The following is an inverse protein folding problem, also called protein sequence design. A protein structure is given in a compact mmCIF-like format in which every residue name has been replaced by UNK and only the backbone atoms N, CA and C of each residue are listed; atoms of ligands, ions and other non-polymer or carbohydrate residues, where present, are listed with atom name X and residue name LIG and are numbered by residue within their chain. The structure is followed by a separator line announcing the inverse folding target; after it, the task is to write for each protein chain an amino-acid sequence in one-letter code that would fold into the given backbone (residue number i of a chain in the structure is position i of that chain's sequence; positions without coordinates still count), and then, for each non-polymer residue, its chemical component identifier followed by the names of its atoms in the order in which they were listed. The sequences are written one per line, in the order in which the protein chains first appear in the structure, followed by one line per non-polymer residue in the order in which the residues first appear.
data_IF_456320436611
#
_entry.id   IF_456320436611
#
_cell.length_a   1.000
_cell.length_b   1.000
_cell.length_c   1.000
_cell.angle_alpha   90.00
_cell.angle_beta   90.00
_cell.angle_gamma   90.00
#
_symmetry.space_group_name_H-M   'P 1'
#
loop_
_entity.id
_entity.type
_entity.pdbx_description
1 polymer ?
#
# COMPACT_ATOMS: atom_id res chain seq x y z
N UNK A 1 43.91 23.81 12.20
CA UNK A 1 43.38 21.41 12.33
C UNK A 1 43.55 21.14 13.54
N UNK A 2 42.41 20.56 13.44
CA UNK A 2 41.48 19.79 12.59
C UNK A 2 40.48 19.80 12.75
N UNK A 3 38.76 19.68 12.00
CA UNK A 3 37.86 19.50 11.90
C UNK A 3 37.23 18.17 12.67
N UNK A 4 36.34 17.89 13.27
CA UNK A 4 35.54 17.26 14.03
C UNK A 4 35.15 15.99 13.10
N UNK A 5 35.26 14.62 14.20
CA UNK A 5 34.89 13.57 14.04
C UNK A 5 33.48 13.01 14.29
N UNK A 6 33.22 12.88 12.60
CA UNK A 6 31.53 12.96 12.87
C UNK A 6 31.09 11.59 12.71
N UNK A 7 30.44 11.42 13.90
CA UNK A 7 30.12 9.55 14.07
C UNK A 7 29.13 9.77 12.84
N UNK A 8 29.51 8.93 11.99
CA UNK A 8 28.27 8.21 10.81
C UNK A 8 27.20 7.46 11.32
N UNK A 9 26.00 7.75 11.45
CA UNK A 9 24.68 6.64 11.96
C UNK A 9 24.46 5.89 11.12
N UNK A 10 25.21 5.13 11.04
CA UNK A 10 24.99 3.78 10.59
C UNK A 10 23.99 3.07 10.29
N UNK A 11 23.31 3.23 11.10
CA UNK A 11 21.39 2.63 11.30
C UNK A 11 20.76 3.38 10.72
N UNK A 12 20.70 4.66 10.88
CA UNK A 12 20.26 5.44 10.39
C UNK A 12 19.84 5.07 8.34
N UNK A 13 21.21 5.59 7.97
CA UNK A 13 21.82 4.99 6.51
C UNK A 13 21.39 3.99 5.86
N UNK A 14 21.22 2.51 6.90
CA UNK A 14 20.93 1.57 6.14
C UNK A 14 19.34 1.63 5.96
N UNK A 15 18.68 2.02 7.09
CA UNK A 15 17.02 2.08 6.50
C UNK A 15 16.57 2.61 5.52
N UNK A 16 17.16 4.12 5.40
CA UNK A 16 17.25 5.07 3.97
C UNK A 16 17.61 4.22 2.98
N UNK A 17 18.68 3.55 3.14
CA UNK A 17 19.32 2.83 1.66
C UNK A 17 17.95 1.64 1.16
N UNK A 18 17.71 0.53 2.36
CA UNK A 18 16.50 -0.43 2.03
C UNK A 18 15.48 0.67 1.90
N UNK A 19 15.02 1.46 2.24
CA UNK A 19 13.67 2.40 1.83
C UNK A 19 13.55 2.76 0.46
N UNK A 20 14.87 3.44 -0.09
CA UNK A 20 14.96 3.99 -1.01
C UNK A 20 15.05 2.34 -2.43
N UNK A 21 15.90 1.48 -1.97
CA UNK A 21 15.52 0.43 -3.14
C UNK A 21 14.08 -0.95 -3.29
N UNK A 22 13.45 -0.50 -1.95
CA UNK A 22 12.43 -0.86 -1.73
C UNK A 22 11.19 -0.04 -2.69
N UNK A 23 11.71 1.06 -2.97
CA UNK A 23 10.60 2.19 -3.33
C UNK A 23 10.99 2.41 -5.23
N UNK A 24 11.92 1.95 -5.41
CA UNK A 24 12.32 1.93 -6.78
C UNK A 24 12.09 0.57 -7.80
N UNK A 25 11.87 -0.55 -6.50
CA UNK A 25 11.63 -2.14 -7.14
C UNK A 25 9.87 -1.86 -7.00
N UNK A 26 8.92 -1.27 -6.19
CA UNK A 26 7.76 -0.82 -6.27
C UNK A 26 7.48 -0.37 -6.99
N UNK A 27 8.43 0.70 -7.52
CA UNK A 27 8.15 1.74 -9.01
C UNK A 27 7.95 0.72 -9.85
N UNK A 28 9.38 -0.01 -10.10
CA UNK A 28 9.40 -0.81 -11.47
C UNK A 28 8.17 -1.27 -11.42
N UNK A 29 7.85 -2.48 -10.36
CA UNK A 29 6.87 -3.42 -10.61
C UNK A 29 5.51 -3.00 -10.86
N UNK A 30 5.16 -1.77 -10.15
CA UNK A 30 3.91 -1.04 -10.36
C UNK A 30 3.71 -0.69 -12.47
N UNK A 31 5.01 -0.36 -12.63
CA UNK A 31 5.19 0.24 -14.21
C UNK A 31 5.18 -1.62 -15.20
N UNK A 32 5.43 -2.56 -14.46
CA UNK A 32 5.27 -3.54 -15.31
C UNK A 32 4.02 -4.52 -15.39
N UNK A 33 3.56 -4.31 -14.25
CA UNK A 33 2.06 -5.00 -13.95
C UNK A 33 1.08 -3.75 -14.30
N UNK A 34 1.24 -2.65 -14.66
CA UNK A 34 0.15 -2.05 -15.55
C UNK A 34 0.37 -1.20 -16.59
N UNK A 35 0.41 -2.65 -17.73
CA UNK A 35 0.77 -2.02 -18.71
C UNK A 35 -0.38 -1.18 -19.36
N UNK A 36 0.11 0.16 -19.97
CA UNK A 36 -1.34 1.32 -20.48
C UNK A 36 -1.66 0.20 -22.01
N UNK A 37 -2.98 -0.44 -22.00
CA UNK A 37 -3.42 -1.06 -22.78
C UNK A 37 -3.95 0.13 -24.16
N UNK A 38 -3.90 -0.15 -25.38
CA UNK A 38 -3.88 0.92 -26.69
C UNK A 38 -5.47 0.53 -27.18
N UNK A 39 -6.23 0.90 -26.28
CA UNK A 39 -7.90 0.90 -26.04
C UNK A 39 -8.04 1.66 -25.32
N UNK A 40 -9.83 1.98 -25.28
CA UNK A 40 -10.26 2.96 -24.27
C UNK A 40 -10.26 3.11 -22.46
N UNK A 41 -9.75 1.92 -21.81
CA UNK A 41 -9.41 1.39 -20.76
C UNK A 41 -7.66 2.30 -20.54
N UNK A 42 -7.22 2.54 -21.91
CA UNK A 42 -6.28 3.20 -21.74
C UNK A 42 -5.96 4.63 -20.22
N UNK A 43 -7.00 5.19 -20.11
CA UNK A 43 -7.25 6.21 -19.24
C UNK A 43 -7.25 5.81 -18.02
N UNK A 44 -8.21 4.49 -18.08
CA UNK A 44 -7.61 3.98 -16.09
C UNK A 44 -6.53 3.41 -15.84
N UNK A 45 -5.60 2.73 -16.84
CA UNK A 45 -4.08 2.16 -16.18
C UNK A 45 -3.40 3.63 -16.01
N UNK A 46 -3.48 4.87 -16.99
CA UNK A 46 -3.13 6.24 -16.56
C UNK A 46 -3.20 6.51 -15.10
N UNK A 47 -4.54 6.57 -14.81
CA UNK A 47 -4.90 7.21 -13.25
C UNK A 47 -4.75 5.74 -12.13
N UNK A 48 -4.10 4.79 -12.39
CA UNK A 48 -3.90 3.95 -11.86
C UNK A 48 -2.17 4.37 -11.51
N UNK A 49 -1.47 4.08 -12.26
CA UNK A 49 -0.14 4.40 -12.42
C UNK A 49 0.40 5.97 -11.87
N UNK A 50 -0.86 7.10 -12.29
CA UNK A 50 -0.53 8.32 -11.23
C UNK A 50 -0.28 7.90 -9.98
N UNK A 51 -1.72 7.37 -9.73
CA UNK A 51 -1.46 7.38 -8.04
C UNK A 51 -0.25 6.40 -7.63
N UNK A 52 -0.45 5.18 -8.49
CA UNK A 52 0.81 4.23 -7.72
C UNK A 52 2.36 4.25 -8.00
N UNK A 53 2.54 5.32 -8.61
CA UNK A 53 4.13 5.30 -9.24
C UNK A 53 4.71 6.81 -8.94
N UNK A 54 6.02 6.87 -8.32
CA UNK A 54 6.46 7.77 -8.12
C UNK A 54 6.10 8.77 -7.00
N UNK A 55 5.82 8.08 -5.85
CA UNK A 55 5.73 8.46 -4.74
C UNK A 55 5.20 8.39 -3.66
N UNK A 56 5.91 8.30 -2.17
CA UNK A 56 5.20 7.55 -1.48
C UNK A 56 6.35 7.09 -0.33
N UNK A 57 6.16 6.76 0.54
CA UNK A 57 7.60 6.55 1.55
C UNK A 57 7.88 5.00 1.43
N UNK A 58 6.63 4.08 1.15
CA UNK A 58 6.36 2.92 0.41
C UNK A 58 6.77 1.61 1.75
N UNK A 59 6.27 2.38 3.04
CA UNK A 59 6.13 1.68 4.33
C UNK A 59 6.06 0.10 4.48
N UNK A 60 5.04 -0.14 3.89
CA UNK A 60 3.87 -1.50 3.91
C UNK A 60 5.16 -2.06 2.84
N UNK A 61 5.49 -1.82 1.68
CA UNK A 61 6.52 -2.91 1.23
C UNK A 61 7.58 -3.17 1.55
N UNK A 62 8.37 -1.96 2.37
CA UNK A 62 9.58 -2.09 3.42
C UNK A 62 9.28 -2.99 4.18
N UNK A 63 7.84 -3.02 5.14
CA UNK A 63 7.61 -4.09 6.32
C UNK A 63 7.65 -5.35 5.75
N UNK A 64 6.82 -5.40 4.57
CA UNK A 64 7.01 -7.34 3.62
C UNK A 64 8.36 -7.52 3.56
N UNK A 65 9.47 -6.79 3.40
CA UNK A 65 10.51 -7.00 2.61
C UNK A 65 11.54 -7.28 3.98
N UNK A 66 11.46 -6.56 5.21
CA UNK A 66 12.00 -6.21 6.37
C UNK A 66 11.80 -7.99 7.07
N UNK A 67 10.23 -8.32 6.99
CA UNK A 67 9.86 -9.59 7.53
C UNK A 67 9.98 -10.85 6.80
N UNK A 68 10.01 -10.79 5.73
CA UNK A 68 10.75 -11.69 4.72
C UNK A 68 12.57 -12.15 5.15
N UNK A 69 12.58 -10.83 4.82
CA UNK A 69 14.15 -11.22 5.49
C UNK A 69 14.46 -12.22 6.36
N UNK A 70 13.81 -12.36 7.43
CA UNK A 70 13.93 -12.70 8.78
C UNK A 70 13.85 -14.20 8.70
N UNK A 71 12.84 -14.88 7.61
CA UNK A 71 12.78 -16.06 7.14
C UNK A 71 13.49 -16.84 5.85
N UNK A 72 14.62 -15.46 4.91
CA UNK A 72 15.34 -15.78 3.85
C UNK A 72 14.11 -15.76 2.74
N UNK A 73 13.46 -15.16 3.06
CA UNK A 73 12.34 -15.40 1.93
C UNK A 73 12.86 -14.76 0.58
N UNK A 74 12.77 -15.30 -0.43
CA UNK A 74 13.70 -14.72 -1.74
C UNK A 74 12.55 -13.07 -2.24
N UNK A 75 13.56 -12.40 -2.60
CA UNK A 75 13.21 -11.26 -2.72
C UNK A 75 12.09 -10.75 -3.47
N UNK A 76 11.99 -11.51 -4.88
CA UNK A 76 10.91 -11.21 -5.94
C UNK A 76 9.58 -11.56 -5.50
N UNK A 77 9.34 -12.53 -4.42
CA UNK A 77 7.88 -12.76 -3.62
C UNK A 77 7.56 -11.70 -3.03
N UNK A 78 8.31 -11.15 -1.99
CA UNK A 78 8.47 -10.43 -1.04
C UNK A 78 8.06 -8.91 -1.58
N UNK A 79 8.36 -8.35 -2.70
CA UNK A 79 8.41 -7.35 -3.00
C UNK A 79 6.88 -7.44 -3.92
N UNK A 80 6.39 -8.87 -4.64
CA UNK A 80 5.40 -8.56 -5.38
C UNK A 80 4.28 -8.60 -4.44
N UNK A 81 4.17 -9.03 -2.82
CA UNK A 81 2.87 -9.36 -2.11
C UNK A 81 3.32 -7.87 -1.67
N UNK A 82 4.70 -7.09 -1.49
CA UNK A 82 4.87 -5.52 -1.34
C UNK A 82 3.88 -4.75 -1.84
N UNK A 83 4.07 -4.91 -3.40
CA UNK A 83 3.51 -4.50 -4.72
C UNK A 83 1.42 -4.43 -4.27
N UNK A 84 0.96 -5.83 -3.71
CA UNK A 84 0.01 -6.29 -3.59
C UNK A 84 -0.13 -5.25 -2.42
N UNK A 85 -0.18 -4.98 -1.00
CA UNK A 85 -0.35 -3.98 -0.23
C UNK A 85 -0.43 -2.93 -0.55
N UNK A 86 0.64 -2.50 -1.29
CA UNK A 86 0.53 -1.32 -1.67
C UNK A 86 -0.16 -0.78 -2.85
N UNK A 87 -0.34 -1.79 -3.18
CA UNK A 87 -2.04 -1.15 -4.70
C UNK A 87 -3.05 -1.28 -3.41
N UNK A 88 -3.22 -1.83 -2.60
CA UNK A 88 -4.34 -2.12 -1.61
C UNK A 88 -4.19 -0.74 -0.19
N UNK A 89 -3.21 0.06 -0.55
CA UNK A 89 -3.13 0.95 0.05
C UNK A 89 -3.25 2.79 -0.77
N UNK A 90 -2.96 2.36 -2.27
CA UNK A 90 -2.94 3.49 -2.79
C UNK A 90 -4.65 3.68 -2.97
N UNK A 91 -5.30 2.73 -3.27
CA UNK A 91 -6.66 2.70 -3.73
C UNK A 91 -7.70 3.24 -2.50
N UNK A 92 -7.01 3.31 -1.42
CA UNK A 92 -7.73 3.73 0.24
C UNK A 92 -7.76 4.96 -0.13
N UNK A 93 -5.91 5.61 -0.13
CA UNK A 93 -5.97 7.42 -0.15
C UNK A 93 -7.07 8.05 -1.92
N UNK A 94 -6.87 6.78 -2.74
CA UNK A 94 -7.47 7.73 -4.21
C UNK A 94 -8.71 7.53 -3.56
N UNK A 95 -9.52 7.13 -3.03
CA UNK A 95 -10.84 6.81 -2.45
C UNK A 95 -11.05 7.95 -1.39
N UNK A 96 -10.22 7.66 -0.42
CA UNK A 96 -10.02 8.97 0.88
C UNK A 96 -10.18 10.28 0.37
N UNK A 97 -9.20 10.76 -0.81
CA UNK A 97 -9.36 11.60 -2.08
C UNK A 97 -10.61 12.45 -2.46
N UNK A 98 -11.62 11.44 -2.36
CA UNK A 98 -12.78 12.19 -3.04
C UNK A 98 -13.63 13.05 -2.40
N UNK A 99 -14.46 13.75 -3.03
CA UNK A 99 -15.23 14.93 -2.53
C UNK A 99 -16.39 14.79 -1.20
N UNK A 100 -16.46 13.21 -1.45
CA UNK A 100 -17.24 12.90 -0.45
C UNK A 100 -16.87 12.50 0.94
N UNK A 101 -15.39 12.26 0.71
CA UNK A 101 -14.71 11.74 2.07
C UNK A 101 -14.12 13.17 2.31
N UNK A 102 -12.74 13.28 1.89
CA UNK A 102 -11.21 14.18 2.71
C UNK A 102 -11.83 15.70 1.88
N UNK A 103 -12.06 15.55 0.68
CA UNK A 103 -11.92 16.57 -0.46
C UNK A 103 -10.57 16.64 -0.85
N UNK A 104 -9.79 16.10 -0.95
CA UNK A 104 -8.45 17.01 -0.55
C UNK A 104 -7.67 16.97 -2.23
N UNK A 105 -7.34 18.02 -2.54
CA UNK A 105 -7.09 18.21 -3.56
C UNK A 105 -5.54 18.15 -4.47
N UNK A 106 -4.82 17.73 -3.17
CA UNK A 106 -3.61 17.89 -3.48
C UNK A 106 -2.96 16.68 -2.39
N UNK A 107 -1.99 15.54 -3.20
CA UNK A 107 -1.38 14.57 -2.30
C UNK A 107 -0.28 14.33 -2.42
N UNK A 108 0.68 14.91 -1.62
CA UNK A 108 2.26 14.91 -1.81
C UNK A 108 2.70 15.81 -2.55
N UNK A 109 2.04 16.96 -3.07
CA UNK A 109 2.18 17.67 -3.85
C UNK A 109 1.93 18.00 -5.61
N UNK A 110 1.01 16.22 -5.53
CA UNK A 110 0.40 15.97 -6.74
C UNK A 110 -0.74 16.22 -6.68
N UNK A 111 -1.35 16.78 -7.87
CA UNK A 111 -2.90 16.56 -8.06
C UNK A 111 -3.22 14.89 -7.23
N UNK A 112 -4.68 15.15 -6.87
CA UNK A 112 -5.07 14.07 -6.67
C UNK A 112 -5.65 13.83 -7.87
N UNK A 113 -6.27 12.16 -8.15
CA UNK A 113 -6.67 11.12 -9.17
C UNK A 113 -7.90 11.85 -9.66
N UNK A 114 -9.10 12.50 -8.67
CA UNK A 114 -10.47 13.15 -9.12
C UNK A 114 -9.64 14.12 -9.59
N UNK A 115 -8.87 15.01 -9.41
CA UNK A 115 -8.56 16.32 -9.30
C UNK A 115 -7.49 16.17 -11.48
N UNK A 116 -6.99 15.06 -11.04
CA UNK A 116 -5.98 15.12 -12.64
C UNK A 116 -6.71 14.56 -13.57
N UNK A 117 -7.67 13.61 -13.19
CA UNK A 117 -9.07 13.34 -14.05
C UNK A 117 -10.36 13.41 -13.91
N UNK A 118 -10.92 12.82 -13.48
CA UNK A 118 -12.23 13.03 -13.19
C UNK A 118 -12.82 12.10 -11.47
N UNK A 119 -13.87 11.98 -10.94
CA UNK A 119 -14.21 11.21 -9.83
C UNK A 119 -14.96 9.72 -10.50
N UNK A 120 -15.25 9.80 -11.85
CA UNK A 120 -16.05 8.40 -11.66
C UNK A 120 -14.26 7.86 -12.15
N UNK A 121 -13.51 7.81 -12.75
CA UNK A 121 -11.96 7.46 -13.21
C UNK A 121 -11.52 7.49 -11.72
N UNK A 122 -11.30 8.45 -11.05
CA UNK A 122 -10.80 7.86 -9.48
C UNK A 122 -11.56 7.01 -8.14
N UNK A 123 -13.20 7.06 -8.36
CA UNK A 123 -13.94 5.83 -7.74
C UNK A 123 -13.08 4.12 -9.14
N UNK A 124 -13.34 4.39 -10.17
CA UNK A 124 -12.50 3.21 -10.92
C UNK A 124 -11.26 2.24 -10.89
N UNK A 125 -10.50 3.76 -10.74
CA UNK A 125 -9.27 2.87 -10.19
C UNK A 125 -8.50 2.53 -8.49
N UNK A 126 -9.27 3.35 -7.94
CA UNK A 126 -9.51 2.43 -6.61
C UNK A 126 -9.82 0.60 -6.69
N UNK A 127 -11.13 0.70 -7.28
CA UNK A 127 -11.27 -0.02 -7.36
C UNK A 127 -10.77 -1.27 -8.06
N UNK A 128 -10.12 -0.98 -9.15
CA UNK A 128 -9.41 -1.69 -10.37
C UNK A 128 -8.25 -2.03 -9.10
N UNK A 129 -7.39 -1.32 -8.28
CA UNK A 129 -5.97 -1.67 -7.48
C UNK A 129 -6.57 -2.66 -6.44
N UNK A 130 -7.40 -1.97 -5.34
CA UNK A 130 -8.49 -3.20 -5.01
C UNK A 130 -8.25 -4.85 -5.30
N UNK A 131 -8.93 -4.59 -6.41
CA UNK A 131 -9.26 -5.97 -6.99
C UNK A 131 -7.67 -6.89 -7.65
N UNK A 132 -6.93 -6.12 -7.83
CA UNK A 132 -5.64 -6.23 -8.68
C UNK A 132 -4.45 -6.59 -7.34
N UNK A 133 -4.68 -6.02 -6.27
CA UNK A 133 -4.47 -6.50 -5.05
C UNK A 133 -4.02 -8.23 -4.77
N UNK A 134 -5.67 -8.50 -4.86
CA UNK A 134 -6.09 -9.93 -4.94
C UNK A 134 -5.47 -11.14 -6.06
N UNK A 135 -5.54 -10.41 -6.98
CA UNK A 135 -5.03 -10.73 -8.48
C UNK A 135 -3.90 -11.28 -8.34
N UNK A 136 -2.68 -10.43 -8.21
CA UNK A 136 -1.43 -10.48 -7.99
C UNK A 136 -1.09 -11.45 -6.57
N UNK A 137 -1.75 -11.77 -5.48
CA UNK A 137 -1.09 -12.19 -4.51
C UNK A 137 -2.01 -13.60 -5.24
N UNK A 138 -2.74 -14.04 -5.73
CA UNK A 138 -3.12 -15.57 -6.26
C UNK A 138 -2.62 -15.87 -7.46
N UNK A 139 -1.56 -14.88 -8.20
CA UNK A 139 -0.47 -15.11 -9.15
C UNK A 139 0.30 -16.82 -8.96
N UNK A 140 1.08 -17.77 -9.27
CA UNK A 140 2.00 -18.44 -9.17
C UNK A 140 3.48 -17.69 -9.14
N UNK A 141 3.49 -16.39 -9.91
CA UNK A 141 4.46 -15.75 -9.56
C UNK A 141 4.51 -14.94 -7.93
N UNK A 142 3.89 -15.44 -7.58
CA UNK A 142 4.26 -14.38 -6.12
C UNK A 142 4.76 -15.40 -5.50
N UNK A 143 3.97 -16.96 -5.42
CA UNK A 143 4.34 -17.78 -4.57
C UNK A 143 4.15 -19.42 -5.04
N UNK A 144 5.09 -20.56 -5.10
CA UNK A 144 4.81 -21.83 -6.08
C UNK A 144 3.70 -22.61 -5.25
N UNK A 145 3.63 -22.38 -3.95
CA UNK A 145 2.60 -23.21 -2.99
C UNK A 145 0.89 -22.17 -2.93
N UNK A 146 0.10 -22.99 -3.77
CA UNK A 146 -1.63 -22.53 -3.05
C UNK A 146 -1.60 -22.05 -2.18
N UNK A 147 -1.54 -23.04 -1.46
CA UNK A 147 -2.05 -22.73 -0.09
C UNK A 147 -1.34 -21.17 0.37
N UNK A 148 -0.11 -20.88 0.48
CA UNK A 148 0.67 -19.62 0.74
C UNK A 148 -0.48 -18.48 0.13
N UNK A 149 -0.44 -18.33 -1.11
CA UNK A 149 -1.05 -17.40 -1.84
C UNK A 149 -1.99 -17.42 -1.09
N UNK A 150 -2.93 -18.46 -1.04
CA UNK A 150 -4.81 -18.72 -0.31
C UNK A 150 -4.80 -18.04 1.36
N UNK A 151 -3.52 -17.80 1.89
CA UNK A 151 -3.42 -17.69 3.45
C UNK A 151 -3.18 -15.88 3.33
N UNK A 152 -2.25 -15.34 2.27
CA UNK A 152 -1.73 -14.23 2.15
C UNK A 152 -3.33 -13.54 1.66
N UNK A 153 -3.94 -14.06 0.72
CA UNK A 153 -5.57 -13.12 0.31
C UNK A 153 -6.37 -13.34 1.32
N UNK A 154 -6.51 -14.31 2.17
CA UNK A 154 -7.29 -14.08 3.20
C UNK A 154 -6.67 -13.39 4.32
N UNK A 155 -5.80 -13.21 4.32
CA UNK A 155 -5.19 -12.53 5.10
C UNK A 155 -5.52 -10.80 5.09
N UNK A 156 -5.17 -10.14 4.08
CA UNK A 156 -5.26 -9.38 3.07
C UNK A 156 -6.80 -9.12 2.99
N UNK A 157 -7.77 -9.97 2.92
CA UNK A 157 -9.01 -9.82 2.39
C UNK A 157 -9.85 -8.91 4.15
N UNK A 158 -9.53 -9.50 5.24
CA UNK A 158 -9.71 -9.62 6.55
C UNK A 158 -8.86 -7.99 6.94
N UNK A 159 -7.87 -7.54 6.66
CA UNK A 159 -7.07 -6.58 6.87
C UNK A 159 -7.48 -5.49 6.20
N UNK A 160 -8.03 -5.39 5.09
CA UNK A 160 -8.37 -3.91 4.00
C UNK A 160 -10.18 -4.19 4.78
N UNK A 161 -10.75 -5.25 4.78
CA UNK A 161 -12.26 -5.26 4.49
C UNK A 161 -13.05 -4.53 5.79
N UNK A 162 -14.47 -4.98 6.18
CA UNK A 162 -15.10 -4.37 7.01
C UNK A 162 -14.38 -4.05 8.92
N UNK A 163 -13.75 -5.39 8.90
CA UNK A 163 -13.22 -6.02 10.39
C UNK A 163 -11.57 -5.11 10.20
N UNK A 164 -11.49 -4.35 8.61
CA UNK A 164 -9.98 -4.00 9.12
C UNK A 164 -10.17 -2.45 8.44
N UNK A 165 -9.34 -2.24 7.70
CA UNK A 165 -9.09 -0.76 7.17
C UNK A 165 -10.67 0.01 7.11
N UNK A 166 -11.50 -0.12 5.50
CA UNK A 166 -12.73 0.07 5.46
C UNK A 166 -13.48 0.18 6.92
N UNK A 167 -13.51 -1.23 7.65
CA UNK A 167 -14.48 -0.57 9.16
C UNK A 167 -13.75 0.89 10.00
N UNK A 168 -12.55 0.71 10.05
CA UNK A 168 -11.71 2.17 10.66
C UNK A 168 -11.75 3.49 9.90
N UNK A 169 -11.77 3.45 8.68
CA UNK A 169 -12.30 4.41 7.85
C UNK A 169 -13.72 5.00 7.75
N UNK A 170 -14.52 4.21 8.23
CA UNK A 170 -15.95 4.65 8.89
C UNK A 170 -16.16 5.15 10.24
N UNK A 171 -15.40 4.19 11.05
CA UNK A 171 -15.03 4.92 12.27
C UNK A 171 -14.55 6.08 12.13
N UNK A 172 -13.74 6.74 11.60
CA UNK A 172 -13.13 8.15 11.50
C UNK A 172 -14.02 8.72 10.91
N UNK A 173 -14.78 8.90 9.85
CA UNK A 173 -15.55 9.50 9.46
C UNK A 173 -17.33 9.82 10.47
N UNK A 174 -17.32 8.82 11.46
CA UNK A 174 -18.66 8.57 12.46
C UNK A 174 -17.85 9.81 13.40
N UNK A 175 -16.44 9.63 13.65
CA UNK A 175 -16.00 10.93 14.80
C UNK A 175 -15.97 12.27 14.59
N UNK A 176 -16.23 12.71 12.93
CA UNK A 176 -16.41 14.25 12.81
C UNK A 176 -17.84 14.15 13.30
N UNK A 177 -18.60 13.34 13.78
CA UNK A 177 -20.24 14.03 13.91
C UNK A 177 -19.95 13.40 15.67
N UNK A 178 -19.12 12.87 16.29
CA UNK A 178 -19.20 12.10 17.58
C UNK A 178 -18.36 12.09 18.46
N UNK A 179 -18.60 12.25 19.39
CA UNK A 179 -17.26 12.21 20.28
C UNK A 179 -16.37 11.17 20.71
N UNK A 180 -15.27 10.76 20.87
CA UNK A 180 -14.68 8.83 21.24
C UNK A 180 -13.64 9.45 22.33
N UNK A 181 -14.01 8.11 23.05
CA UNK A 181 -12.75 7.94 24.26
C UNK A 181 -11.54 7.18 24.11
N UNK A 182 -10.77 6.83 24.49
CA UNK A 182 -9.77 6.35 23.87
C UNK A 182 -9.44 4.84 23.98
N UNK A 183 -10.18 4.18 24.80
CA UNK A 183 -10.33 2.53 23.84
C UNK A 183 -10.89 2.62 22.31
N UNK A 184 -12.21 3.82 22.09
CA UNK A 184 -12.39 3.57 20.42
C UNK A 184 -11.69 4.13 19.28
N UNK A 185 -10.81 5.55 20.04
CA UNK A 185 -9.88 6.05 19.37
C UNK A 185 -8.53 5.07 19.03
N UNK A 186 -8.32 4.10 19.93
CA UNK A 186 -7.12 3.14 20.06
C UNK A 186 -7.78 1.63 19.15
N UNK A 187 -9.05 1.56 18.64
CA UNK A 187 -9.45 0.71 17.94
C UNK A 187 -9.79 1.08 16.28
N UNK A 188 -9.92 2.67 16.28
CA UNK A 188 -9.85 3.10 15.09
C UNK A 188 -8.55 2.85 14.71
N UNK A 189 -7.24 3.43 14.94
CA UNK A 189 -6.08 3.33 14.38
C UNK A 189 -5.69 1.79 14.63
N UNK A 190 -6.32 1.05 15.37
CA UNK A 190 -5.85 0.09 14.96
C UNK A 190 -6.58 -0.76 13.78
N UNK A 191 -7.47 -0.50 12.92
CA UNK A 191 -8.36 -0.70 11.94
C UNK A 191 -7.94 -0.11 10.69
N UNK A 192 -8.14 0.74 11.10
CA UNK A 192 -7.90 2.47 9.67
C UNK A 192 -6.34 1.93 9.30
N UNK A 193 -5.48 2.36 10.24
CA UNK A 193 -4.31 1.91 9.59
C UNK A 193 -3.22 0.77 10.07
N UNK A 194 -3.68 0.22 11.24
CA UNK A 194 -2.87 -0.98 11.87
C UNK A 194 -3.04 -2.52 11.20
N UNK A 195 -4.13 -2.34 10.53
CA UNK A 195 -4.38 -3.71 10.26
C UNK A 195 -3.62 -3.66 8.49
N UNK A 196 -3.74 -2.69 7.41
CA UNK A 196 -2.74 -3.02 6.63
C UNK A 196 -1.50 -3.03 7.44
N UNK A 197 -0.44 -2.72 7.97
CA UNK A 197 0.73 -2.63 9.14
C UNK A 197 0.93 -3.88 9.26
N UNK A 198 0.03 -4.94 10.16
CA UNK A 198 0.34 -5.99 10.47
C UNK A 198 -0.13 -7.19 9.77
N UNK A 199 -1.03 -7.07 8.61
CA UNK A 199 -0.52 -7.80 7.01
C UNK A 199 0.75 -7.67 6.62
N UNK A 200 1.29 -6.30 6.36
CA UNK A 200 2.55 -6.40 6.17
C UNK A 200 3.91 -7.37 6.74
N UNK A 201 3.63 -6.91 7.97
CA UNK A 201 4.77 -8.40 8.61
C UNK A 201 4.59 -9.72 8.71
N UNK A 202 2.78 -9.71 9.19
CA UNK A 202 2.79 -11.19 8.88
C UNK A 202 2.73 -11.91 7.68
N UNK A 203 2.46 -10.96 6.42
CA UNK A 203 2.75 -11.85 4.90
C UNK A 203 4.11 -12.38 5.27
N UNK A 204 5.50 -11.96 5.56
CA UNK A 204 6.59 -12.63 5.27
C UNK A 204 6.85 -13.72 6.05
N UNK A 205 6.19 -13.84 6.95
CA UNK A 205 6.25 -15.12 7.80
C UNK A 205 5.19 -16.37 6.86
N UNK A 206 4.07 -15.61 6.63
CA UNK A 206 3.27 -16.56 5.45
C UNK A 206 4.26 -17.09 4.35
N UNK A 207 5.65 -16.19 3.82
CA UNK A 207 5.96 -16.54 3.01
C UNK A 207 7.18 -17.38 3.05
N UNK A 208 7.47 -18.09 3.90
CA UNK A 208 8.10 -18.87 4.70
C UNK A 208 8.62 -20.20 4.06
#
# INVERSE_FOLDING_TARGET
MAVAEGEIDTGADLVHAAQADVADAIDRLFDQLLPVPDDPRGRLYEAMRHAAIGGGKRLRPLLVRAAGDLYHVDRAPSLRVGAAVEAMHVYSLIHDDLPCMDDDDLRRGKPTVHRAFDEATAVLAGDSLHALAFEWLVDPATHADPFVRSELIRELARAAGPAGMAGGQMMDLAAETAQFDLPTVTRLQQLKTGALIAFSVEAGAILD
#
